data_IF_634639730867
#
_entry.id   IF_634639730867
#
_cell.length_a   1.000
_cell.length_b   1.000
_cell.length_c   1.000
_cell.angle_alpha   90.00
_cell.angle_beta   90.00
_cell.angle_gamma   90.00
#
_symmetry.space_group_name_H-M   'P 1'
#
loop_
_entity.id
_entity.type
_entity.pdbx_description
1 polymer ?
#
# COMPACT_ATOMS: atom_id res chain seq x y z
N UNK A 1 -6.37 9.66 10.74
CA UNK A 1 -7.12 10.90 9.90
C UNK A 1 -7.66 10.16 8.70
N UNK A 2 -8.14 9.13 8.61
CA UNK A 2 -8.57 8.45 7.60
C UNK A 2 -8.20 8.72 5.99
N UNK A 3 -7.16 8.54 5.77
CA UNK A 3 -6.50 8.44 4.21
C UNK A 3 -7.26 7.69 3.23
N UNK A 4 -7.53 6.63 3.78
CA UNK A 4 -8.54 5.75 2.86
C UNK A 4 -9.76 6.33 2.29
N UNK A 5 -10.14 7.72 2.80
CA UNK A 5 -11.61 8.04 2.52
C UNK A 5 -11.07 9.35 1.80
N UNK A 6 -9.89 9.44 1.34
CA UNK A 6 -9.55 10.49 0.07
C UNK A 6 -8.77 9.66 -1.36
N UNK A 7 -9.14 8.67 -1.10
CA UNK A 7 -8.12 8.09 -2.85
C UNK A 7 -9.22 7.21 -3.22
N UNK A 8 -9.41 7.60 -4.69
CA UNK A 8 -10.10 6.67 -5.98
C UNK A 8 -9.76 5.55 -5.67
N UNK A 9 -10.17 4.41 -5.78
CA UNK A 9 -9.55 3.10 -5.57
C UNK A 9 -10.26 2.24 -6.47
N UNK A 10 -9.22 1.13 -7.06
CA UNK A 10 -9.90 0.09 -7.59
C UNK A 10 -9.62 -1.09 -6.39
N UNK A 11 -10.05 -1.95 -6.23
CA UNK A 11 -9.83 -3.42 -5.27
C UNK A 11 -10.15 -4.48 -5.92
N UNK A 12 -8.93 -4.92 -6.32
CA UNK A 12 -8.78 -6.26 -7.06
C UNK A 12 -8.88 -7.43 -6.22
N UNK A 13 -10.11 -8.19 -6.55
CA UNK A 13 -9.86 -9.65 -5.50
C UNK A 13 -9.81 -10.78 -6.39
N UNK A 14 -9.15 -11.99 -5.91
CA UNK A 14 -9.69 -13.43 -6.89
C UNK A 14 -8.21 -13.91 -6.59
N UNK A 15 -8.63 -15.70 -7.02
CA UNK A 15 -7.57 -16.55 -7.01
C UNK A 15 -6.04 -16.17 -7.68
N UNK A 16 -6.41 -16.25 -8.83
CA UNK A 16 -5.74 -15.79 -9.93
C UNK A 16 -5.23 -14.35 -10.39
N UNK A 17 -4.32 -13.86 -11.26
CA UNK A 17 -4.47 -12.62 -11.70
C UNK A 17 -4.49 -11.55 -11.16
N UNK A 18 -4.54 -11.41 -10.19
CA UNK A 18 -4.91 -10.17 -9.30
C UNK A 18 -3.90 -8.72 -9.54
N UNK A 19 -2.76 -9.77 -9.25
CA UNK A 19 -1.21 -8.71 -9.66
C UNK A 19 -1.02 -8.28 -11.36
N UNK A 20 -1.15 -9.06 -12.22
CA UNK A 20 -1.46 -9.06 -13.58
C UNK A 20 -2.24 -7.89 -13.53
N UNK A 21 -3.71 -7.80 -13.13
CA UNK A 21 -4.82 -7.23 -13.42
C UNK A 21 -4.32 -5.28 -12.82
N UNK A 22 -4.16 -5.72 -11.76
CA UNK A 22 -3.29 -4.45 -11.11
C UNK A 22 -2.71 -3.53 -11.78
N UNK A 23 -1.21 -4.26 -12.46
CA UNK A 23 -0.37 -3.79 -13.60
C UNK A 23 -1.23 -3.40 -14.56
N UNK A 24 -1.48 -3.93 -15.28
CA UNK A 24 -2.58 -3.52 -16.55
C UNK A 24 -3.52 -2.22 -15.95
N UNK A 25 -4.04 -1.94 -15.17
CA UNK A 25 -4.75 -0.93 -14.82
C UNK A 25 -3.62 0.22 -14.26
N UNK A 26 -2.60 -0.32 -14.24
CA UNK A 26 -1.70 0.95 -13.61
C UNK A 26 -0.78 1.08 -14.68
N UNK A 27 -0.62 0.54 -15.54
CA UNK A 27 -0.28 0.69 -17.18
C UNK A 27 -0.93 1.58 -17.84
N UNK A 28 -2.17 1.51 -17.66
CA UNK A 28 -3.91 2.08 -18.63
C UNK A 28 -3.50 3.88 -18.19
N UNK A 29 -3.97 3.55 -16.42
CA UNK A 29 -4.12 5.10 -16.19
C UNK A 29 -2.85 6.09 -15.77
N UNK A 30 -1.73 5.26 -16.33
CA UNK A 30 -0.56 6.02 -16.42
C UNK A 30 -0.57 6.86 -17.76
N UNK A 31 -0.74 6.33 -18.37
CA UNK A 31 -0.49 6.45 -19.89
C UNK A 31 -1.35 7.16 -19.88
N UNK A 32 -3.02 6.83 -19.58
CA UNK A 32 -3.91 8.66 -19.42
C UNK A 32 -3.07 9.67 -18.92
N UNK A 33 -2.09 9.66 -18.32
CA UNK A 33 -1.88 11.12 -17.33
C UNK A 33 -2.10 11.11 -15.54
N UNK A 34 -2.61 10.01 -15.04
CA UNK A 34 -2.77 9.62 -13.75
C UNK A 34 -1.54 9.28 -12.99
N UNK A 35 -1.23 10.25 -11.87
CA UNK A 35 -0.68 9.43 -11.02
C UNK A 35 -1.17 7.84 -10.13
N UNK A 36 -0.80 6.89 -10.04
CA UNK A 36 -1.47 6.21 -9.64
C UNK A 36 -0.66 5.38 -8.75
N UNK A 37 -1.21 4.86 -7.58
CA UNK A 37 -0.51 4.01 -6.14
C UNK A 37 -0.96 2.61 -6.62
N UNK A 38 -0.13 1.79 -6.30
CA UNK A 38 -0.53 0.30 -6.02
C UNK A 38 -0.19 -0.22 -4.79
N UNK A 39 -0.33 -0.88 -4.09
CA UNK A 39 -0.59 -1.91 -3.22
C UNK A 39 -0.95 -3.58 -3.71
N UNK A 40 0.22 -4.49 -3.54
CA UNK A 40 0.19 -5.58 -3.51
C UNK A 40 0.79 -6.69 -3.22
N UNK A 41 0.65 -7.79 -2.79
CA UNK A 41 0.67 -8.83 -2.29
C UNK A 41 1.44 -10.18 -2.50
N UNK A 42 2.15 -11.24 -2.66
CA UNK A 42 3.65 -10.95 -1.50
C UNK A 42 4.31 -10.45 -2.54
N UNK A 43 5.31 -10.00 -1.89
CA UNK A 43 6.89 -9.23 -3.03
C UNK A 43 7.13 -10.43 -3.25
N UNK A 44 8.49 -9.78 -4.44
CA UNK A 44 9.00 -10.46 -4.95
C UNK A 44 10.30 -10.36 -4.58
N UNK A 45 11.04 -9.15 -4.90
CA UNK A 45 12.11 -8.94 -4.37
C UNK A 45 12.50 -8.64 -3.19
N UNK A 46 12.13 -7.12 -2.78
CA UNK A 46 11.95 -6.59 -2.22
C UNK A 46 10.82 -6.15 -1.82
N UNK A 47 10.67 -6.03 0.19
CA UNK A 47 9.49 -5.82 0.85
C UNK A 47 8.89 -3.91 0.09
N UNK A 48 9.85 -3.24 -0.28
CA UNK A 48 8.88 -2.01 -0.75
C UNK A 48 8.11 -2.11 -1.58
N UNK A 49 8.22 -3.50 -2.65
CA UNK A 49 7.24 -3.54 -4.17
C UNK A 49 6.05 -3.58 -3.51
N UNK A 50 5.73 -3.94 -2.23
CA UNK A 50 4.66 -3.94 -1.61
C UNK A 50 3.21 -2.61 -2.10
N UNK A 51 4.32 -1.20 -1.96
CA UNK A 51 3.83 -0.27 -2.25
C UNK A 51 4.74 0.47 -3.41
N UNK A 52 3.88 1.18 -4.34
CA UNK A 52 4.78 1.72 -5.32
C UNK A 52 3.80 2.63 -5.66
N UNK A 53 4.20 3.85 -6.43
CA UNK A 53 3.72 5.58 -7.41
C UNK A 53 4.30 4.84 -8.56
N UNK A 54 3.54 4.90 -9.78
CA UNK A 54 3.89 4.82 -11.34
C UNK A 54 4.48 3.87 -11.39
N UNK A 55 4.61 2.34 -10.69
CA UNK A 55 5.30 1.91 -10.65
C UNK A 55 6.93 1.42 -9.89
N UNK A 56 6.97 2.83 -9.38
CA UNK A 56 8.41 2.93 -8.61
C UNK A 56 8.42 2.46 -7.28
N UNK A 57 8.73 1.69 -6.41
CA UNK A 57 8.39 1.24 -5.17
C UNK A 57 9.28 2.60 -4.66
N UNK A 58 8.60 2.71 -3.65
CA UNK A 58 9.05 3.02 -2.15
C UNK A 58 10.04 2.93 -2.13
N UNK A 59 11.27 4.25 -1.24
CA UNK A 59 12.42 3.90 -1.05
C UNK A 59 12.07 3.75 0.31
N UNK A 60 13.35 3.19 0.86
CA UNK A 60 13.92 2.84 2.13
C UNK A 60 13.85 4.25 3.16
N UNK A 61 14.32 5.33 2.76
CA UNK A 61 13.81 6.38 3.67
C UNK A 61 12.58 7.15 3.63
N UNK A 62 11.49 6.93 2.81
CA UNK A 62 10.70 6.94 2.77
C UNK A 62 9.53 6.21 3.91
N UNK A 63 9.98 4.59 3.66
CA UNK A 63 9.22 3.81 4.58
C UNK A 63 9.82 4.00 5.61
N UNK A 64 10.42 4.07 6.12
CA UNK A 64 11.26 4.42 7.42
C UNK A 64 10.82 5.77 7.84
N UNK A 65 10.33 7.05 7.47
CA UNK A 65 9.73 7.73 7.59
C UNK A 65 8.04 7.57 7.88
N UNK A 66 7.46 6.75 7.34
CA UNK A 66 6.02 6.46 7.45
C UNK A 66 5.86 5.41 8.27
N UNK A 67 7.08 4.62 9.00
CA UNK A 67 6.94 4.14 9.84
C UNK A 67 6.85 4.55 11.29
N UNK A 68 8.05 5.72 11.00
CA UNK A 68 8.17 6.11 12.37
C UNK A 68 6.86 7.55 12.89
N UNK A 69 6.11 7.67 11.56
CA UNK A 69 5.33 8.32 11.74
C UNK A 69 3.56 7.81 12.45
N UNK A 70 3.55 6.21 11.91
CA UNK A 70 2.96 5.49 12.32
C UNK A 70 2.96 4.76 13.87
N UNK A 71 4.48 4.68 14.22
CA UNK A 71 4.43 3.75 15.66
C UNK A 71 3.80 4.34 16.85
N UNK A 72 3.63 5.50 16.78
CA UNK A 72 2.74 6.22 17.94
C UNK A 72 1.47 5.85 18.14
N UNK A 73 0.79 5.37 16.91
CA UNK A 73 -0.45 5.30 16.91
C UNK A 73 -0.78 4.11 17.16
N UNK A 74 0.17 3.01 16.98
CA UNK A 74 0.43 1.52 17.05
C UNK A 74 0.47 1.47 18.70
N UNK A 75 1.50 1.99 18.99
CA UNK A 75 2.25 1.97 20.35
C UNK A 75 0.26 2.03 21.16
N UNK A 76 -0.26 3.06 20.86
CA UNK A 76 -1.33 3.67 21.65
C UNK A 76 -2.97 2.88 21.19
N UNK A 77 -2.62 1.94 20.19
CA UNK A 77 -3.66 1.23 19.73
C UNK A 77 -3.51 -0.17 21.24
N UNK A 78 -2.23 -0.71 21.19
CA UNK A 78 -1.87 -1.52 21.85
C UNK A 78 -2.31 -1.48 23.11
N UNK A 79 -2.45 -0.46 24.21
CA UNK A 79 -3.04 0.14 25.37
C UNK A 79 -4.72 0.41 25.14
N UNK A 80 -5.66 -0.43 24.32
CA UNK A 80 -6.82 -0.59 23.79
C UNK A 80 -7.34 -1.82 23.75
N UNK A 81 -8.48 -2.16 23.98
CA UNK A 81 -9.29 -3.26 24.08
C UNK A 81 -8.87 -4.34 22.10
N UNK A 82 -8.51 -3.84 21.43
CA UNK A 82 -8.26 -4.25 20.05
C UNK A 82 -6.58 -4.35 20.09
N UNK A 83 -6.13 -4.23 20.81
CA UNK A 83 -4.16 -4.54 20.84
C UNK A 83 -3.28 -4.42 19.81
N UNK A 84 -2.44 -4.72 19.42
CA UNK A 84 -2.05 -4.45 18.19
C UNK A 84 -1.90 -5.23 16.96
N UNK A 85 -2.14 -4.12 15.50
CA UNK A 85 -2.47 -4.47 14.22
C UNK A 85 -1.66 -5.37 13.91
N UNK A 86 -1.95 -6.50 12.71
CA UNK A 86 -1.36 -7.84 12.39
C UNK A 86 -0.49 -6.87 11.38
N UNK A 87 1.31 -7.67 11.09
CA UNK A 87 1.47 -7.31 9.63
C UNK A 87 1.00 -6.51 8.70
N UNK A 88 -0.11 -6.97 8.21
CA UNK A 88 -0.89 -6.69 6.99
C UNK A 88 -2.33 -5.96 7.65
N UNK A 89 -2.17 -5.26 8.97
CA UNK A 89 -3.29 -4.11 9.67
C UNK A 89 -2.93 -2.84 9.18
#
# INVERSE_FOLDING_TARGET
>A
GHPEKKIRAFHVAGTNGKGSTVAFIRSMLQEAGYTVGTFTSPYIITFNERISVNGIPISDEEWTALVNQMKPHVEALDQTQYGQPTEFE
#
